data_IF_794756257560
#
_entry.id   IF_794756257560
#
_cell.length_a   1.000
_cell.length_b   1.000
_cell.length_c   1.000
_cell.angle_alpha   90.00
_cell.angle_beta   90.00
_cell.angle_gamma   90.00
#
_symmetry.space_group_name_H-M   'P 1'
#
loop_
_entity.id
_entity.type
_entity.pdbx_description
1 polymer ?
#
# COMPACT_ATOMS: atom_id res chain seq x y z
N UNK A 1 13.56 13.48 26.37
CA UNK A 1 12.76 12.82 25.45
C UNK A 1 12.19 13.80 24.64
N UNK A 2 12.45 14.30 23.31
CA UNK A 2 11.51 15.62 22.54
C UNK A 2 10.05 14.47 22.61
N UNK A 3 9.28 15.63 22.73
CA UNK A 3 7.47 15.37 22.29
C UNK A 3 7.77 14.86 20.65
N UNK A 4 6.88 14.33 20.11
CA UNK A 4 6.86 13.45 19.06
C UNK A 4 6.36 15.18 17.61
N UNK A 5 5.42 15.90 18.57
CA UNK A 5 5.21 17.48 18.23
C UNK A 5 6.06 18.24 17.76
N UNK A 6 7.11 17.95 18.50
CA UNK A 6 8.63 19.12 18.24
C UNK A 6 9.83 18.05 17.57
N UNK A 7 9.14 16.91 17.44
CA UNK A 7 10.09 16.03 16.74
C UNK A 7 10.41 15.91 15.56
N UNK A 8 8.98 15.82 14.64
CA UNK A 8 8.57 15.75 13.61
C UNK A 8 7.56 17.03 13.21
N UNK A 9 7.98 17.71 11.98
CA UNK A 9 6.46 18.27 11.05
C UNK A 9 5.86 17.25 10.43
N UNK A 10 4.25 17.56 10.59
CA UNK A 10 3.19 16.69 10.54
C UNK A 10 2.91 17.10 8.91
N UNK A 11 1.93 16.63 8.18
CA UNK A 11 2.34 16.77 6.61
C UNK A 11 0.78 18.07 7.38
N UNK A 12 0.45 18.98 6.32
CA UNK A 12 -0.20 20.00 6.16
C UNK A 12 -2.15 19.27 6.69
N UNK A 13 -2.49 18.37 6.28
CA UNK A 13 -3.59 17.91 5.65
C UNK A 13 -3.58 16.83 7.00
N UNK A 14 -2.91 16.73 8.13
CA UNK A 14 -2.49 16.25 9.13
C UNK A 14 -3.07 17.23 10.41
N UNK A 15 -2.45 18.59 9.93
CA UNK A 15 -2.60 19.54 10.68
C UNK A 15 -4.12 20.15 10.72
N UNK A 16 -4.78 20.12 9.64
CA UNK A 16 -6.01 21.01 9.59
C UNK A 16 -7.42 19.72 9.65
N UNK A 17 -6.73 18.30 10.16
CA UNK A 17 -7.73 17.39 10.66
C UNK A 17 -8.41 17.04 9.22
N UNK A 18 -8.15 16.74 8.07
CA UNK A 18 -8.57 16.64 6.49
C UNK A 18 -8.47 15.07 6.10
N UNK A 19 -7.86 14.56 7.21
CA UNK A 19 -7.52 13.16 6.91
C UNK A 19 -9.13 12.15 7.90
N UNK A 20 -9.88 11.66 7.32
CA UNK A 20 -11.03 10.39 7.70
C UNK A 20 -10.17 9.54 8.06
N UNK A 21 -10.85 8.57 9.44
CA UNK A 21 -10.20 7.51 9.88
C UNK A 21 -10.66 6.38 8.72
N UNK A 22 -11.65 6.21 7.37
CA UNK A 22 -11.97 5.81 6.80
C UNK A 22 -10.61 5.80 5.87
N UNK A 23 -9.80 6.63 5.49
CA UNK A 23 -8.78 6.74 5.03
C UNK A 23 -7.54 5.77 5.19
N UNK A 24 -7.83 5.51 6.33
CA UNK A 24 -6.66 4.38 6.51
C UNK A 24 -7.12 3.05 6.34
N UNK A 25 -8.30 2.72 5.94
CA UNK A 25 -8.79 1.34 5.35
C UNK A 25 -8.74 1.05 4.10
N UNK A 26 -7.78 0.47 3.63
CA UNK A 26 -7.59 0.37 2.06
C UNK A 26 -8.24 -0.51 1.63
N UNK A 27 -8.61 -0.25 0.57
CA UNK A 27 -10.10 -1.52 0.12
C UNK A 27 -9.75 -1.65 -1.58
N UNK A 28 -9.47 -2.79 -2.12
CA UNK A 28 -8.84 -3.11 -3.02
C UNK A 28 -9.73 -3.19 -4.32
N UNK A 29 -11.59 -3.44 -3.62
CA UNK A 29 -12.81 -3.15 -4.62
C UNK A 29 -13.05 -1.78 -5.18
N UNK A 30 -12.64 -1.18 -4.47
CA UNK A 30 -12.72 0.58 -4.28
C UNK A 30 -11.56 1.11 -5.31
N UNK A 31 -10.45 0.36 -5.22
CA UNK A 31 -9.33 1.48 -6.26
C UNK A 31 -9.62 0.31 -7.79
N UNK A 32 -10.24 -0.96 -7.88
CA UNK A 32 -10.50 -1.97 -9.18
C UNK A 32 -11.83 -0.27 -9.73
N UNK A 33 -13.21 -0.24 -8.91
CA UNK A 33 -14.05 0.68 -8.93
C UNK A 33 -13.05 1.88 -9.79
N UNK A 34 -12.28 2.52 -9.43
CA UNK A 34 -11.86 4.07 -9.54
C UNK A 34 -12.15 4.82 -8.46
N UNK A 35 -12.87 4.72 -7.33
CA UNK A 35 -13.60 5.17 -6.47
C UNK A 35 -12.52 5.54 -5.35
N UNK A 36 -11.46 4.37 -5.36
CA UNK A 36 -10.29 4.67 -3.82
C UNK A 36 -10.21 6.20 -3.84
N UNK A 37 -9.85 6.71 -2.83
CA UNK A 37 -9.14 7.78 -2.59
C UNK A 37 -8.04 8.23 -2.87
N UNK A 38 -7.62 9.38 -3.91
CA UNK A 38 -6.53 9.87 -4.09
C UNK A 38 -5.10 9.24 -3.52
N UNK A 39 -5.26 9.18 -1.97
CA UNK A 39 -3.97 8.34 -1.68
C UNK A 39 -3.79 6.56 -1.92
N UNK A 40 -4.73 5.87 -2.60
CA UNK A 40 -4.69 5.07 -2.78
C UNK A 40 -5.03 4.72 -4.85
N UNK A 41 -5.60 5.53 -4.87
CA UNK A 41 -5.76 6.06 -6.87
C UNK A 41 -4.68 5.92 -7.47
N UNK A 42 -4.04 7.29 -6.79
CA UNK A 42 -2.89 7.76 -7.96
C UNK A 42 -1.39 6.97 -6.85
N UNK A 43 -1.08 6.29 -8.32
CA UNK A 43 0.05 5.33 -8.06
C UNK A 43 1.62 6.01 -7.31
N UNK A 44 1.69 7.40 -7.56
CA UNK A 44 2.97 7.95 -7.27
C UNK A 44 2.34 8.62 -5.75
N UNK A 45 1.36 8.52 -5.49
CA UNK A 45 1.02 9.22 -4.11
C UNK A 45 1.09 7.79 -3.53
N UNK A 46 0.75 6.79 -3.58
CA UNK A 46 0.28 5.56 -3.11
C UNK A 46 1.72 5.00 -3.03
N UNK A 47 3.04 5.14 -3.61
CA UNK A 47 3.92 4.84 -3.56
C UNK A 47 5.16 5.20 -2.66
N UNK A 48 5.19 6.77 -2.91
CA UNK A 48 5.39 7.49 -1.29
C UNK A 48 5.22 7.40 -0.28
N UNK A 49 3.75 6.97 -0.07
CA UNK A 49 3.40 6.81 1.38
C UNK A 49 3.67 5.46 1.56
N UNK A 50 3.75 4.47 0.82
CA UNK A 50 3.80 2.78 1.29
C UNK A 50 5.64 2.54 1.86
N UNK A 51 5.77 2.40 2.49
CA UNK A 51 7.06 1.41 2.79
C UNK A 51 6.99 0.50 2.36
N UNK A 52 8.51 0.26 1.19
CA UNK A 52 8.44 -1.10 0.93
C UNK A 52 9.24 -2.07 1.63
N UNK A 53 8.21 -2.89 2.12
CA UNK A 53 8.64 -4.12 3.12
C UNK A 53 9.56 -4.67 2.38
N UNK A 54 10.05 -5.80 3.59
CA UNK A 54 10.72 -6.88 2.41
C UNK A 54 9.57 -7.65 1.58
N UNK A 55 8.95 -7.86 2.66
CA UNK A 55 8.09 -9.07 2.17
C UNK A 55 7.15 -8.45 0.56
N UNK A 56 6.64 -7.15 0.82
CA UNK A 56 6.36 -6.79 -0.24
C UNK A 56 7.35 -6.89 -1.13
N UNK A 57 8.40 -6.15 -1.48
CA UNK A 57 9.34 -6.31 -2.26
C UNK A 57 9.64 -7.86 -3.34
N UNK A 58 9.70 -8.63 -2.49
CA UNK A 58 9.31 -10.20 -2.66
C UNK A 58 8.17 -10.89 -3.66
N UNK A 59 7.13 -10.32 -3.01
CA UNK A 59 5.79 -10.65 -3.74
C UNK A 59 5.73 -9.90 -4.93
N UNK A 60 6.26 -8.78 -5.67
CA UNK A 60 6.42 -7.97 -6.56
C UNK A 60 7.23 -8.33 -7.55
N UNK A 61 8.33 -8.73 -6.79
CA UNK A 61 9.66 -9.30 -7.70
C UNK A 61 9.13 -10.77 -8.27
N UNK A 62 8.24 -11.50 -7.41
CA UNK A 62 8.11 -13.21 -7.80
C UNK A 62 7.35 -12.81 -8.91
N UNK A 63 5.90 -11.82 -9.04
CA UNK A 63 4.96 -11.47 -10.00
C UNK A 63 5.73 -11.30 -11.68
N UNK A 64 6.45 -10.17 -11.18
CA UNK A 64 6.98 -9.33 -12.65
C UNK A 64 7.68 -10.68 -12.93
N UNK A 65 8.61 -11.76 -12.30
CA UNK A 65 9.46 -12.36 -12.99
C UNK A 65 8.85 -13.56 -13.86
N UNK A 66 7.55 -13.93 -12.78
CA UNK A 66 6.97 -14.50 -13.84
C UNK A 66 6.17 -14.55 -14.93
N UNK A 67 5.65 -13.21 -14.80
CA UNK A 67 5.25 -12.50 -16.27
C UNK A 67 5.83 -12.34 -17.43
N UNK A 68 7.07 -12.55 -17.11
CA UNK A 68 8.13 -11.86 -18.21
C UNK A 68 8.78 -13.39 -18.46
N UNK A 69 8.49 -14.45 -17.81
CA UNK A 69 8.81 -15.55 -18.40
C UNK A 69 7.30 -16.58 -19.10
N UNK A 70 8.11 -16.80 -20.72
CA UNK A 70 6.71 -17.06 -21.90
C UNK A 70 7.09 -19.09 -21.04
N UNK A 71 7.53 -19.74 -20.45
CA UNK A 71 7.64 -20.97 -20.28
C UNK A 71 7.09 -21.33 -18.81
N UNK A 72 6.79 -20.72 -17.86
CA UNK A 72 6.24 -20.76 -16.62
C UNK A 72 4.47 -21.14 -16.65
N UNK A 73 4.04 -22.23 -15.89
CA UNK A 73 2.84 -21.98 -15.39
C UNK A 73 1.89 -21.58 -14.58
N UNK A 74 0.97 -21.46 -14.77
CA UNK A 74 0.44 -20.18 -14.08
C UNK A 74 0.68 -20.49 -12.38
N UNK A 75 0.63 -19.26 -11.30
CA UNK A 75 0.73 -19.55 -10.49
C UNK A 75 -0.05 -18.78 -9.36
N UNK A 76 0.13 -19.22 -8.17
CA UNK A 76 -1.11 -19.21 -6.99
C UNK A 76 -0.22 -18.77 -5.79
N UNK A 77 -0.62 -17.08 -5.42
CA UNK A 77 0.12 -16.40 -4.45
C UNK A 77 -0.70 -16.34 -2.82
N UNK A 78 -0.59 -16.89 -1.79
CA UNK A 78 -1.09 -16.33 -0.87
C UNK A 78 -0.63 -15.71 0.03
N UNK A 79 -1.16 -14.63 0.54
CA UNK A 79 -0.58 -13.41 1.32
C UNK A 79 -1.30 -13.99 2.82
N UNK A 80 -0.41 -14.31 3.55
CA UNK A 80 -0.83 -15.01 5.00
C UNK A 80 -0.04 -14.04 6.20
N UNK A 81 -0.85 -12.86 6.14
CA UNK A 81 -0.19 -12.07 7.65
C UNK A 81 -1.58 -11.83 8.14
N UNK A 82 -0.97 -11.39 9.74
CA UNK A 82 -2.46 -10.94 10.38
C UNK A 82 -3.13 -9.90 9.68
N UNK A 83 -3.89 -9.39 10.80
CA UNK A 83 -4.57 -7.99 10.85
C UNK A 83 -3.26 -6.68 10.82
N UNK A 84 -3.34 -5.50 10.07
CA UNK A 84 -2.31 -4.68 9.59
C UNK A 84 -1.07 -5.34 8.88
N UNK A 85 -1.18 -6.40 8.41
CA UNK A 85 0.24 -6.47 8.05
C UNK A 85 -0.06 -6.94 6.35
N UNK A 86 -0.40 -5.72 6.12
CA UNK A 86 -0.38 -5.27 4.26
C UNK A 86 -0.82 -5.98 3.49
N UNK A 87 -1.65 -6.87 3.58
CA UNK A 87 -2.40 -7.81 2.55
C UNK A 87 -3.03 -6.42 1.44
N UNK A 88 -3.73 -5.73 1.69
CA UNK A 88 -4.26 -5.20 0.97
C UNK A 88 -3.28 -3.87 0.06
N UNK A 89 -2.45 -3.80 0.86
CA UNK A 89 -1.69 -2.61 0.10
C UNK A 89 -0.92 -3.54 -0.68
N UNK A 90 -0.26 -5.12 -0.65
CA UNK A 90 0.08 -5.88 -1.39
C UNK A 90 -0.33 -6.17 -2.74
N UNK A 91 -1.56 -6.29 -2.68
CA UNK A 91 -2.27 -6.77 -3.90
C UNK A 91 -2.37 -5.29 -4.53
N UNK A 92 -2.58 -3.92 -4.23
CA UNK A 92 -2.36 -2.49 -4.77
C UNK A 92 -0.85 -2.34 -5.73
N UNK A 93 -0.10 -3.04 -5.01
CA UNK A 93 1.40 -2.62 -5.54
C UNK A 93 1.88 -3.16 -6.76
#
# INVERSE_FOLDING_TARGET
MKLVRTACLLRPEVQKGELTDAIFAADFGDLIAGQAPEVYQEASVFFRNTHPAQQLRKVVTTVFERLTSKKESGACLRLSTGFGGGKTHTLMA
#
